data_IF_269064906960
#
_entry.id   IF_269064906960
#
_cell.length_a   1.000
_cell.length_b   1.000
_cell.length_c   1.000
_cell.angle_alpha   90.00
_cell.angle_beta   90.00
_cell.angle_gamma   90.00
#
_symmetry.space_group_name_H-M   'P 1'
#
loop_
_entity.id
_entity.type
_entity.pdbx_description
1 polymer ?
#
# COMPACT_ATOMS: atom_id res chain seq x y z
N UNK A 1 -15.80 15.00 28.50
CA UNK A 1 -15.40 14.25 27.34
C UNK A 1 -14.68 14.88 26.56
N UNK A 2 -13.09 14.58 26.24
CA UNK A 2 -12.07 15.47 26.40
C UNK A 2 -12.44 15.64 24.50
N UNK A 3 -12.09 17.32 24.42
CA UNK A 3 -12.52 17.02 22.36
C UNK A 3 -11.45 16.95 21.78
N UNK A 4 -11.60 16.26 20.75
CA UNK A 4 -10.42 15.42 20.40
C UNK A 4 -10.10 16.03 19.39
N UNK A 5 -8.85 16.11 18.97
CA UNK A 5 -7.77 17.26 18.41
C UNK A 5 -7.87 16.78 16.50
N UNK A 6 -8.04 17.82 16.03
CA UNK A 6 -8.45 17.90 14.75
C UNK A 6 -6.69 16.62 13.59
N UNK A 7 -5.75 16.48 14.21
CA UNK A 7 -4.84 15.82 14.07
C UNK A 7 -5.62 14.14 14.59
N UNK A 8 -5.68 14.11 15.91
CA UNK A 8 -6.12 12.93 16.24
C UNK A 8 -7.75 12.22 15.17
N UNK A 9 -8.33 13.33 15.01
CA UNK A 9 -9.80 12.61 14.27
C UNK A 9 -9.01 12.43 12.67
N UNK A 10 -8.15 12.86 12.22
CA UNK A 10 -8.06 12.86 10.49
C UNK A 10 -6.45 10.99 10.82
N UNK A 11 -6.06 10.82 12.20
CA UNK A 11 -4.68 10.17 12.34
C UNK A 11 -6.45 8.61 12.60
N UNK A 12 -7.18 8.36 13.21
CA UNK A 12 -8.66 7.46 13.14
C UNK A 12 -8.86 7.46 12.08
N UNK A 13 -9.34 8.09 11.12
CA UNK A 13 -9.50 8.11 9.76
C UNK A 13 -9.13 7.34 8.96
N UNK A 14 -7.31 7.73 9.09
CA UNK A 14 -6.17 7.25 8.09
C UNK A 14 -6.54 5.59 8.33
N UNK A 15 -5.95 5.37 10.16
CA UNK A 15 -6.28 3.88 10.27
C UNK A 15 -7.72 3.25 9.78
N UNK A 16 -8.64 3.37 10.42
CA UNK A 16 -9.75 3.38 9.68
C UNK A 16 -10.11 2.90 8.26
N UNK A 17 -9.52 3.64 7.42
CA UNK A 17 -9.83 3.53 6.16
C UNK A 17 -8.38 2.47 5.58
N UNK A 18 -7.29 2.51 6.45
CA UNK A 18 -6.47 1.86 5.37
C UNK A 18 -6.56 0.09 6.00
N UNK A 19 -7.28 0.09 7.25
CA UNK A 19 -7.92 -1.15 7.95
C UNK A 19 -9.02 -1.92 6.75
N UNK A 20 -9.89 -1.14 6.31
CA UNK A 20 -10.73 -1.28 5.56
C UNK A 20 -10.40 -1.72 4.02
N UNK A 21 -9.43 -1.45 3.47
CA UNK A 21 -8.80 -1.55 2.20
C UNK A 21 -8.48 -2.65 2.01
N UNK A 22 -7.53 -2.59 3.68
CA UNK A 22 -6.91 -4.20 3.25
C UNK A 22 -7.88 -5.11 3.12
N UNK A 23 -8.95 -5.12 4.16
CA UNK A 23 -9.79 -6.26 4.23
C UNK A 23 -10.72 -6.67 3.23
N UNK A 24 -11.13 -5.49 2.26
CA UNK A 24 -11.64 -5.22 1.25
C UNK A 24 -10.74 -5.67 0.10
N UNK A 25 -9.36 -5.98 -0.11
CA UNK A 25 -8.36 -6.56 -0.60
C UNK A 25 -8.49 -7.56 -0.47
N UNK A 26 -8.40 -8.36 0.68
CA UNK A 26 -8.39 -9.94 0.98
C UNK A 26 -9.77 -10.39 0.66
N UNK A 27 -10.74 -9.97 0.75
CA UNK A 27 -11.98 -10.47 0.30
C UNK A 27 -12.18 -10.67 -1.51
N UNK A 28 -11.36 -9.77 -2.07
CA UNK A 28 -11.52 -9.75 -3.70
C UNK A 28 -10.37 -11.13 -4.13
N UNK A 29 -10.75 -11.27 -4.99
CA UNK A 29 -10.19 -12.15 -6.37
C UNK A 29 -9.65 -11.56 -7.19
N UNK A 30 -10.54 -10.98 -8.09
CA UNK A 30 -9.61 -9.87 -8.93
C UNK A 30 -9.06 -8.62 -8.77
N UNK A 31 -7.69 -9.25 -9.27
CA UNK A 31 -6.53 -7.89 -9.43
C UNK A 31 -6.98 -6.45 -9.81
N UNK A 32 -8.23 -6.41 -10.48
CA UNK A 32 -8.09 -4.92 -11.17
C UNK A 32 -8.74 -4.37 -9.66
N UNK A 33 -9.43 -5.37 -8.82
CA UNK A 33 -10.45 -4.84 -8.26
C UNK A 33 -9.57 -4.36 -6.91
N UNK A 34 -8.50 -5.40 -6.59
CA UNK A 34 -7.62 -5.13 -5.35
C UNK A 34 -6.83 -3.88 -5.74
N UNK A 35 -6.30 -3.54 -7.08
CA UNK A 35 -5.61 -2.32 -7.06
C UNK A 35 -6.76 -1.41 -7.33
N UNK A 36 -7.86 -1.32 -7.63
CA UNK A 36 -8.87 -0.24 -7.34
C UNK A 36 -9.05 -0.02 -5.71
N UNK A 37 -9.15 -1.18 -4.87
CA UNK A 37 -9.05 -0.63 -3.30
C UNK A 37 -7.99 -0.30 -2.93
N UNK A 38 -7.05 -0.62 -3.50
CA UNK A 38 -5.61 0.25 -2.87
C UNK A 38 -5.68 1.43 -3.41
N UNK A 39 -6.17 2.11 -4.20
CA UNK A 39 -6.04 3.40 -4.98
C UNK A 39 -6.42 4.26 -3.28
N UNK A 40 -7.61 3.98 -2.78
CA UNK A 40 -8.26 4.42 -1.93
C UNK A 40 -7.11 4.61 -0.71
N UNK A 41 -6.22 4.17 -0.57
CA UNK A 41 -5.32 3.77 0.95
C UNK A 41 -4.06 4.87 0.49
N UNK A 42 -4.30 5.53 -0.84
CA UNK A 42 -3.14 6.37 -1.02
C UNK A 42 -4.24 8.15 -1.06
N UNK A 43 -5.55 7.94 -1.21
CA UNK A 43 -6.49 8.71 -1.08
C UNK A 43 -6.24 9.42 -0.08
N UNK A 44 -6.74 8.46 1.21
CA UNK A 44 -7.16 8.70 2.42
C UNK A 44 -5.58 9.48 2.96
N UNK A 45 -4.51 8.78 2.62
CA UNK A 45 -3.40 9.05 3.50
C UNK A 45 -3.08 10.78 2.92
N UNK A 46 -3.25 10.97 1.32
CA UNK A 46 -3.22 12.53 0.92
C UNK A 46 -4.47 13.57 1.47
N UNK A 47 -5.57 13.31 1.79
CA UNK A 47 -6.31 13.69 2.59
C UNK A 47 -5.55 14.08 4.24
N UNK A 48 -5.60 13.29 4.86
CA UNK A 48 -4.71 13.08 6.04
C UNK A 48 -3.29 14.29 5.75
N UNK A 49 -2.57 13.92 5.08
CA UNK A 49 -1.29 14.78 4.93
C UNK A 49 -1.70 16.06 5.17
N UNK A 50 -2.63 17.01 4.24
CA UNK A 50 -3.33 17.68 3.40
C UNK A 50 -4.05 18.54 5.25
N UNK A 51 -4.60 17.74 5.95
CA UNK A 51 -5.23 18.79 6.84
C UNK A 51 -4.90 18.07 8.42
N UNK A 52 -3.78 17.14 8.11
CA UNK A 52 -2.71 17.21 9.69
C UNK A 52 -1.45 16.49 9.56
N UNK A 53 -0.23 17.48 8.71
CA UNK A 53 0.69 17.18 8.04
C UNK A 53 1.90 16.58 9.39
N UNK A 54 2.68 15.47 8.86
CA UNK A 54 3.72 14.69 9.69
C UNK A 54 4.48 14.77 8.11
N UNK A 55 5.81 13.94 8.76
CA UNK A 55 6.53 13.42 7.84
C UNK A 55 6.03 11.83 7.29
N UNK A 56 5.59 11.52 8.53
CA UNK A 56 5.08 10.23 8.12
C UNK A 56 4.52 9.86 7.35
N UNK A 57 3.30 10.76 7.46
CA UNK A 57 1.88 10.90 6.50
C UNK A 57 2.60 11.37 4.94
N UNK A 58 2.99 12.58 4.86
CA UNK A 58 4.43 12.50 3.55
C UNK A 58 4.91 11.43 3.25
N UNK A 59 5.67 10.45 3.86
CA UNK A 59 5.95 9.52 3.66
C UNK A 59 5.52 8.41 2.81
N UNK A 60 4.61 8.16 3.20
CA UNK A 60 3.09 7.00 3.34
C UNK A 60 2.27 7.46 2.73
N UNK A 61 2.35 8.88 1.96
CA UNK A 61 1.62 9.28 0.77
C UNK A 61 2.46 9.02 -0.33
N UNK A 62 3.89 9.57 -0.78
CA UNK A 62 4.93 9.20 -1.67
C UNK A 62 4.57 7.46 -2.08
N UNK A 63 5.18 6.70 -0.81
CA UNK A 63 5.10 5.03 -1.26
C UNK A 63 3.97 4.60 -1.67
N UNK A 64 2.88 4.87 -1.19
CA UNK A 64 1.46 4.29 -1.36
C UNK A 64 1.36 4.74 -2.74
N UNK A 65 1.07 5.72 -3.39
CA UNK A 65 1.06 6.64 -4.78
C UNK A 65 1.95 5.75 -5.91
N UNK A 66 3.34 5.62 -5.77
CA UNK A 66 4.47 5.63 -6.59
C UNK A 66 3.96 3.41 -6.73
N UNK A 67 3.80 3.10 -5.65
CA UNK A 67 3.34 1.25 -5.18
C UNK A 67 1.61 1.73 -6.01
N UNK A 68 0.79 2.23 -6.18
CA UNK A 68 -0.36 2.23 -7.02
C UNK A 68 -0.18 2.62 -8.50
N UNK A 69 0.67 3.41 -8.72
CA UNK A 69 1.01 3.67 -10.05
C UNK A 69 1.94 2.31 -10.58
N UNK A 70 2.86 1.73 -9.95
CA UNK A 70 3.64 0.59 -10.35
C UNK A 70 2.68 -0.40 -10.66
N UNK A 71 1.49 -0.77 -9.98
CA UNK A 71 0.79 -2.41 -9.80
C UNK A 71 -0.04 -1.71 -10.83
N UNK A 72 -0.46 -0.51 -11.15
CA UNK A 72 -1.77 -0.02 -12.37
C UNK A 72 -0.76 -0.13 -13.65
N UNK A 73 0.67 0.03 -14.04
CA UNK A 73 1.44 0.14 -14.87
C UNK A 73 1.63 -1.41 -15.31
N UNK A 74 1.71 -2.11 -14.73
CA UNK A 74 2.06 -4.19 -14.74
C UNK A 74 0.62 -4.56 -15.21
N UNK A 75 -0.64 -4.23 -14.06
CA UNK A 75 -1.91 -4.89 -14.47
C UNK A 75 -2.13 -3.63 -16.30
N UNK A 76 -1.81 -2.68 -16.29
CA UNK A 76 -2.01 -2.56 -18.12
C UNK A 76 -1.38 -3.70 -18.98
N UNK A 77 0.12 -3.47 -18.83
CA UNK A 77 1.18 -4.18 -19.56
C UNK A 77 0.70 -5.85 -19.80
N UNK A 78 -0.04 -6.28 -18.84
CA UNK A 78 -0.84 -7.60 -18.92
C UNK A 78 -1.42 -7.90 -19.74
N UNK A 79 -2.62 -6.80 -19.72
CA UNK A 79 -3.65 -6.90 -20.76
C UNK A 79 -3.44 -6.08 -21.85
N UNK A 80 -2.45 -5.82 -22.27
CA UNK A 80 -1.80 -5.89 -23.35
C UNK A 80 -0.91 -6.47 -23.66
N UNK A 81 -0.66 -7.92 -23.43
CA UNK A 81 0.17 -9.70 -23.66
C UNK A 81 1.09 -9.71 -23.32
N UNK A 82 2.05 -8.87 -22.34
CA UNK A 82 3.32 -8.54 -21.80
C UNK A 82 3.35 -9.51 -20.87
N UNK A 83 3.28 -10.45 -21.00
CA UNK A 83 3.07 -11.84 -19.63
C UNK A 83 4.62 -12.23 -19.00
N UNK A 84 5.63 -11.45 -19.44
CA UNK A 84 7.25 -11.43 -19.08
C UNK A 84 6.94 -11.56 -17.26
N UNK A 85 6.43 -10.59 -16.79
CA UNK A 85 6.28 -10.57 -15.22
C UNK A 85 4.99 -10.52 -14.83
N UNK A 86 4.79 -11.97 -14.34
CA UNK A 86 3.10 -12.51 -13.62
C UNK A 86 2.70 -11.22 -12.54
N UNK A 87 1.58 -10.76 -12.34
CA UNK A 87 0.86 -10.78 -10.61
C UNK A 87 0.26 -11.85 -10.05
N UNK A 88 1.30 -12.21 -9.48
CA UNK A 88 1.14 -13.05 -8.10
C UNK A 88 -0.11 -13.15 -6.93
N UNK A 89 -0.59 -14.14 -6.15
CA UNK A 89 -1.31 -14.00 -4.73
C UNK A 89 -0.25 -13.13 -3.72
N UNK A 90 1.21 -13.60 -3.87
CA UNK A 90 1.89 -13.12 -2.77
C UNK A 90 2.49 -11.64 -2.77
N UNK A 91 2.39 -11.24 -4.30
CA UNK A 91 2.12 -9.63 -3.82
C UNK A 91 1.36 -8.44 -3.08
N UNK A 92 0.05 -8.92 -3.63
CA UNK A 92 -1.42 -8.44 -2.84
C UNK A 92 -1.03 -8.85 -1.42
N UNK A 93 -0.79 -10.32 -0.36
CA UNK A 93 -0.57 -10.86 0.47
C UNK A 93 0.46 -10.04 1.04
N UNK A 94 1.47 -9.56 0.93
CA UNK A 94 2.68 -8.41 1.55
C UNK A 94 2.22 -6.98 1.45
N UNK A 95 0.80 -6.51 0.89
CA UNK A 95 0.66 -5.65 0.24
C UNK A 95 -0.40 -4.99 1.69
N UNK A 96 -1.31 -6.19 1.61
CA UNK A 96 -2.71 -6.20 2.41
C UNK A 96 -1.76 -6.12 4.18
N UNK A 97 -1.04 -7.44 4.06
CA UNK A 97 -0.19 -7.23 5.42
C UNK A 97 0.93 -6.35 5.87
N UNK A 98 1.31 -5.27 4.58
CA UNK A 98 1.98 -3.79 4.90
C UNK A 98 1.03 -3.20 5.14
N UNK A 99 -0.28 -2.75 4.62
CA UNK A 99 -1.24 -1.80 4.74
C UNK A 99 -1.51 -2.35 6.36
N UNK A 100 -2.01 -3.06 6.81
CA UNK A 100 -2.43 -3.33 7.91
C UNK A 100 -1.28 -2.91 9.11
N UNK A 101 0.01 -3.40 9.03
CA UNK A 101 0.68 -3.07 9.79
C UNK A 101 1.04 -2.26 9.68
N UNK A 102 0.72 -0.78 8.66
CA UNK A 102 0.82 0.55 8.18
C UNK A 102 -0.52 1.27 9.18
N UNK A 103 -1.10 0.76 9.54
CA UNK A 103 -2.55 1.24 10.08
C UNK A 103 -2.12 1.48 11.90
N UNK A 104 -1.82 -0.28 12.43
CA UNK A 104 -1.24 -0.53 13.37
C UNK A 104 -0.43 0.55 14.06
N UNK A 105 0.87 1.07 13.23
CA UNK A 105 1.74 1.61 13.26
C UNK A 105 1.36 3.37 13.92
N UNK A 106 0.21 3.80 12.70
CA UNK A 106 -0.37 4.95 12.67
C UNK A 106 -1.27 4.93 14.26
N UNK A 107 -1.86 3.89 14.88
CA UNK A 107 -2.73 3.80 15.71
C UNK A 107 -1.81 3.96 17.36
N UNK A 108 -0.70 3.18 17.04
CA UNK A 108 0.10 3.10 18.33
C UNK A 108 1.23 4.33 17.97
N UNK A 109 1.67 5.14 17.11
CA UNK A 109 2.72 5.83 16.79
C UNK A 109 3.79 5.18 16.92
N UNK A 110 3.79 4.08 16.52
CA UNK A 110 5.22 3.49 16.21
C UNK A 110 5.66 3.67 14.86
N UNK A 111 6.91 3.10 14.15
CA UNK A 111 7.70 3.69 13.35
C UNK A 111 6.90 3.21 12.08
N UNK A 112 6.81 3.46 10.91
CA UNK A 112 6.04 3.08 9.76
C UNK A 112 6.63 2.72 8.34
N UNK A 113 8.28 3.23 8.95
CA UNK A 113 9.41 2.38 7.96
C UNK A 113 8.99 0.61 7.28
N UNK A 114 8.91 -0.20 8.54
CA UNK A 114 8.81 -1.33 8.28
C UNK A 114 7.78 -2.17 7.33
N UNK A 115 6.59 -1.56 8.01
CA UNK A 115 5.31 -1.55 7.23
C UNK A 115 5.45 -1.04 5.45
N UNK A 116 5.64 0.24 5.55
CA UNK A 116 6.35 0.84 4.01
C UNK A 116 6.92 0.03 3.12
N UNK A 117 8.18 -0.45 3.66
CA UNK A 117 9.23 -1.37 2.82
C UNK A 117 8.44 -2.34 2.41
N UNK A 118 7.67 -3.54 3.36
CA UNK A 118 7.07 -4.63 2.59
C UNK A 118 5.97 -4.20 1.80
N UNK A 119 5.52 -3.08 1.45
CA UNK A 119 3.95 -2.96 0.24
C UNK A 119 4.66 -2.80 -0.67
N UNK A 120 6.15 -1.50 -0.41
CA UNK A 120 7.23 -0.95 -1.66
C UNK A 120 7.63 -2.72 -2.33
N UNK A 121 8.16 -3.05 -1.21
CA UNK A 121 9.27 -4.72 -2.02
C UNK A 121 8.80 -5.16 -2.81
N UNK A 122 7.23 -5.86 -1.58
CA UNK A 122 6.26 -6.74 -2.98
C UNK A 122 5.67 -5.69 -4.34
N UNK A 123 5.37 -4.83 -4.05
CA UNK A 123 5.23 -3.84 -5.88
C UNK A 123 6.39 -3.64 -6.12
N UNK A 124 7.56 -3.75 -5.98
CA UNK A 124 8.92 -3.15 -6.80
C UNK A 124 8.88 -4.82 -7.35
N UNK A 125 8.51 -5.53 -6.87
CA UNK A 125 8.97 -7.16 -6.86
C UNK A 125 8.10 -7.42 -8.58
N UNK A 126 7.12 -6.49 -8.83
CA UNK A 126 6.01 -6.47 -9.87
C UNK A 126 6.73 -5.66 -11.14
N UNK A 127 7.65 -5.10 -11.39
CA UNK A 127 8.70 -4.54 -11.91
C UNK A 127 9.61 -5.69 -12.83
N UNK A 128 10.06 -5.35 -13.92
CA UNK A 128 11.46 -6.19 -14.34
C UNK A 128 12.55 -6.16 -13.87
N UNK A 129 13.18 -5.29 -13.44
CA UNK A 129 14.36 -5.15 -12.01
C UNK A 129 13.99 -6.49 -10.86
N UNK A 130 13.04 -5.67 -10.18
CA UNK A 130 12.13 -6.45 -8.95
C UNK A 130 11.85 -8.06 -9.27
N UNK A 131 11.27 -8.25 -10.49
CA UNK A 131 11.20 -9.71 -10.86
C UNK A 131 12.54 -10.95 -11.02
N UNK A 132 13.50 -9.77 -11.69
CA UNK A 132 15.03 -10.27 -12.07
C UNK A 132 15.65 -10.54 -10.78
N UNK A 133 15.67 -9.63 -9.63
CA UNK A 133 15.87 -9.68 -7.97
C UNK A 133 15.28 -10.80 -7.66
N UNK A 134 14.33 -11.40 -8.14
CA UNK A 134 13.08 -12.75 -7.45
C UNK A 134 13.51 -14.24 -7.79
N UNK A 135 13.87 -14.20 -9.33
CA UNK A 135 14.50 -14.71 -10.40
C UNK A 135 15.93 -15.20 -9.93
N UNK A 136 16.77 -14.35 -9.72
CA UNK A 136 17.72 -14.74 -8.84
C UNK A 136 18.17 -14.96 -7.49
N UNK A 137 16.86 -14.72 -6.46
CA UNK A 137 16.97 -15.61 -4.67
C UNK A 137 17.39 -14.25 -3.98
N UNK A 138 17.56 -12.90 -4.73
CA UNK A 138 17.81 -11.38 -3.86
C UNK A 138 16.71 -11.27 -3.81
N UNK A 139 16.15 -10.95 -3.87
CA UNK A 139 14.29 -10.28 -3.10
C UNK A 139 13.48 -11.74 -3.25
N UNK A 140 13.59 -11.11 -1.59
CA UNK A 140 12.04 -12.32 -1.06
C UNK A 140 10.73 -11.66 -0.71
N UNK A 141 9.69 -12.15 -1.27
CA UNK A 141 8.55 -11.93 -1.03
C UNK A 141 8.07 -12.93 -0.69
#
# INVERSE_FOLDING_TARGET
MADMTREDFFRKELVGELRRVEAMMRKEESIEKKIYYFSAAYGITGRTLRYAFTDDYLMADFVLNTCYTGLLDRFKRLRSGDATVPLEPVHFERIQGGLRALADAFDSGESILEPLEAILTATFATSGPGNYLREKGDLKI
#
